data_IF_783454425371
#
_entry.id   IF_783454425371
#
_cell.length_a   1.000
_cell.length_b   1.000
_cell.length_c   1.000
_cell.angle_alpha   90.00
_cell.angle_beta   90.00
_cell.angle_gamma   90.00
#
_symmetry.space_group_name_H-M   'P 1'
#
loop_
_entity.id
_entity.type
_entity.pdbx_description
1 polymer ?
#
# COMPACT_ATOMS: atom_id res chain seq x y z
N UNK A 1 40.25 28.79 53.08
CA UNK A 1 39.80 30.04 52.70
C UNK A 1 38.93 29.99 51.48
N UNK A 2 38.22 29.45 51.05
CA UNK A 2 37.84 29.43 49.28
C UNK A 2 36.12 29.61 49.67
N UNK A 3 35.56 29.99 50.61
CA UNK A 3 33.98 30.47 50.94
C UNK A 3 33.35 31.71 50.43
N UNK A 4 33.92 32.38 51.01
CA UNK A 4 33.84 34.20 50.64
C UNK A 4 34.12 34.24 49.14
N UNK A 5 34.60 34.07 48.34
CA UNK A 5 34.84 34.88 46.88
C UNK A 5 34.60 34.61 45.96
N UNK A 6 33.38 33.10 46.23
CA UNK A 6 32.71 32.73 45.03
C UNK A 6 31.32 33.75 45.25
N UNK A 7 30.72 33.15 46.30
CA UNK A 7 29.62 34.23 46.75
C UNK A 7 29.61 35.75 46.29
N UNK A 8 30.71 36.36 46.36
CA UNK A 8 30.95 37.79 45.49
C UNK A 8 31.21 37.95 44.46
N UNK A 9 31.71 36.73 43.81
CA UNK A 9 31.88 36.50 42.17
C UNK A 9 30.31 36.36 41.72
N UNK A 10 29.22 35.72 42.05
CA UNK A 10 28.17 35.15 41.58
C UNK A 10 27.00 36.39 41.90
N UNK A 11 27.61 37.26 43.35
CA UNK A 11 26.50 38.67 43.32
C UNK A 11 26.99 39.77 42.16
N UNK A 12 28.35 39.79 41.73
CA UNK A 12 28.55 40.65 40.54
C UNK A 12 27.78 40.14 39.01
N UNK A 13 28.25 38.58 39.18
CA UNK A 13 27.16 38.09 37.59
C UNK A 13 26.09 38.78 37.65
N UNK A 14 25.51 38.43 38.85
CA UNK A 14 23.55 38.93 38.91
C UNK A 14 23.74 40.25 38.62
N UNK A 15 24.19 41.03 39.23
CA UNK A 15 24.48 42.47 39.03
C UNK A 15 24.50 42.90 37.86
N UNK A 16 25.44 42.42 37.08
CA UNK A 16 25.79 42.95 35.75
C UNK A 16 24.77 41.86 34.52
N UNK A 17 24.39 41.28 34.28
CA UNK A 17 23.13 40.81 33.97
C UNK A 17 22.05 41.06 34.08
N UNK A 18 21.33 41.67 35.29
CA UNK A 18 20.39 42.94 35.34
C UNK A 18 20.44 44.08 34.92
N UNK A 19 21.77 44.58 35.39
CA UNK A 19 22.04 45.97 34.58
C UNK A 19 22.55 45.68 33.00
N UNK A 20 22.66 45.04 32.54
CA UNK A 20 22.53 44.56 30.61
C UNK A 20 21.27 44.38 30.45
N UNK A 21 20.54 43.51 30.93
CA UNK A 21 18.98 43.78 31.08
C UNK A 21 18.42 44.68 30.87
N UNK A 22 18.63 45.78 32.43
CA UNK A 22 18.00 46.74 32.29
C UNK A 22 18.65 48.27 31.02
N UNK A 23 19.69 47.73 30.60
CA UNK A 23 20.64 48.62 29.31
C UNK A 23 19.69 48.33 28.36
N UNK A 24 19.13 46.92 28.12
CA UNK A 24 18.82 46.72 26.95
C UNK A 24 16.94 46.76 26.87
N UNK A 25 16.51 47.09 28.26
CA UNK A 25 15.30 47.37 28.37
C UNK A 25 15.36 48.79 28.35
N UNK A 26 16.43 49.38 28.19
CA UNK A 26 16.71 51.36 28.08
C UNK A 26 17.04 51.69 26.97
N UNK A 27 17.17 50.63 25.72
CA UNK A 27 17.75 50.70 25.10
C UNK A 27 16.96 50.93 23.54
N UNK A 28 15.87 50.53 24.30
CA UNK A 28 14.33 50.26 23.12
C UNK A 28 13.97 51.19 22.97
N UNK A 29 14.73 51.81 22.16
CA UNK A 29 14.16 53.14 21.39
C UNK A 29 12.69 53.35 21.16
N UNK A 30 12.31 54.39 21.93
CA UNK A 30 10.66 54.92 21.05
C UNK A 30 10.21 54.55 19.74
N UNK A 31 9.94 53.26 20.13
CA UNK A 31 8.93 52.54 18.92
C UNK A 31 7.47 53.24 19.34
N UNK A 32 7.54 53.92 18.64
CA UNK A 32 6.01 54.92 18.57
C UNK A 32 5.41 53.68 19.09
N UNK A 33 4.68 53.73 20.34
CA UNK A 33 3.45 52.74 20.48
C UNK A 33 2.39 52.58 19.55
N UNK A 34 2.36 51.69 18.60
CA UNK A 34 1.72 51.42 17.46
C UNK A 34 0.18 51.35 17.80
N UNK A 35 -0.45 52.31 17.14
CA UNK A 35 -2.06 51.75 17.71
C UNK A 35 -3.02 51.11 17.33
N UNK A 36 -3.09 50.53 18.16
CA UNK A 36 -3.99 48.99 17.67
C UNK A 36 -4.81 49.20 16.46
N UNK A 37 -4.52 48.12 15.92
CA UNK A 37 -5.42 48.31 14.08
C UNK A 37 -6.91 48.33 14.22
N UNK A 38 -7.48 48.21 14.82
CA UNK A 38 -9.01 47.78 15.68
C UNK A 38 -9.91 49.48 15.07
N UNK A 39 -10.47 49.96 14.34
CA UNK A 39 -10.39 50.91 13.86
C UNK A 39 -11.25 51.75 15.04
N UNK A 40 -11.89 51.21 15.89
CA UNK A 40 -12.01 52.17 17.33
C UNK A 40 -11.27 52.05 18.28
N UNK A 41 -10.57 51.42 18.06
CA UNK A 41 -9.43 51.45 19.25
C UNK A 41 -8.47 52.11 19.21
N UNK A 42 -8.36 53.47 20.30
CA UNK A 42 -7.35 53.98 20.41
C UNK A 42 -5.84 53.75 21.09
N UNK A 43 -5.99 52.25 21.91
CA UNK A 43 -5.46 51.75 22.69
C UNK A 43 -4.19 51.48 22.35
N UNK A 44 -2.93 51.11 22.51
CA UNK A 44 -1.28 51.01 22.14
C UNK A 44 -1.87 49.25 22.20
N UNK A 45 -1.09 49.30 20.76
CA UNK A 45 -0.77 47.43 20.50
C UNK A 45 0.41 46.69 21.78
N UNK A 46 0.02 45.91 21.66
CA UNK A 46 1.11 44.87 22.17
C UNK A 46 2.38 45.14 21.64
N UNK A 47 3.66 44.49 22.43
CA UNK A 47 4.87 44.79 22.08
C UNK A 47 5.13 43.68 20.51
N UNK A 48 4.46 42.67 20.72
CA UNK A 48 4.60 41.69 19.71
C UNK A 48 2.99 41.09 19.31
N UNK A 49 2.46 42.34 18.84
CA UNK A 49 1.39 42.34 18.65
C UNK A 49 0.51 43.48 17.63
N UNK A 50 0.03 43.02 16.71
CA UNK A 50 -1.51 44.11 16.05
C UNK A 50 -2.18 44.74 16.75
N UNK A 51 -2.32 44.34 18.12
CA UNK A 51 -3.85 44.43 19.22
C UNK A 51 -3.76 44.59 20.23
N UNK A 52 -4.27 44.98 20.78
CA UNK A 52 -3.97 45.65 22.27
C UNK A 52 -4.59 44.90 23.44
N UNK A 53 -5.45 43.80 22.95
CA UNK A 53 -6.01 43.04 23.11
C UNK A 53 -6.89 41.15 21.96
N UNK A 54 -6.66 40.22 22.53
CA UNK A 54 -7.09 38.91 21.89
C UNK A 54 -8.86 39.26 21.14
N UNK A 55 -9.29 40.00 21.89
CA UNK A 55 -10.86 40.58 21.81
C UNK A 55 -10.79 41.81 20.35
N UNK A 56 -10.09 43.00 20.65
CA UNK A 56 -9.67 43.37 19.97
C UNK A 56 -9.67 42.89 18.20
N UNK A 57 -8.15 41.91 18.33
CA UNK A 57 -8.29 41.29 17.16
C UNK A 57 -9.75 40.72 16.79
N UNK A 58 -10.45 39.62 18.18
CA UNK A 58 -11.08 38.90 16.92
C UNK A 58 -11.85 39.84 16.48
N UNK A 59 -12.73 41.11 17.04
CA UNK A 59 -13.45 41.88 16.53
C UNK A 59 -13.21 42.47 15.22
N UNK A 60 -11.91 42.96 15.02
CA UNK A 60 -11.58 42.92 13.59
C UNK A 60 -11.80 41.77 12.81
N UNK A 61 -11.22 40.78 12.64
CA UNK A 61 -11.23 40.04 12.35
C UNK A 61 -12.66 39.38 11.63
N UNK A 62 -13.61 39.33 12.66
CA UNK A 62 -15.05 39.71 12.58
C UNK A 62 -15.99 40.85 11.60
N UNK A 63 -15.44 41.61 11.91
CA UNK A 63 -15.53 42.93 10.89
C UNK A 63 -15.45 42.20 9.60
N UNK A 64 -14.14 42.26 8.99
CA UNK A 64 -13.79 41.49 7.81
C UNK A 64 -14.25 40.53 7.02
N UNK A 65 -14.39 39.04 7.89
CA UNK A 65 -15.63 38.50 7.51
C UNK A 65 -16.51 38.89 7.40
N UNK A 66 -17.32 39.66 7.58
CA UNK A 66 -18.76 40.31 7.07
C UNK A 66 -18.47 41.09 5.88
N UNK A 67 -17.62 41.83 5.73
CA UNK A 67 -17.42 42.41 5.09
C UNK A 67 -17.54 41.89 3.57
N UNK A 68 -16.32 41.02 3.50
CA UNK A 68 -15.13 40.41 2.58
C UNK A 68 -15.73 39.03 2.12
N UNK A 69 -16.82 38.36 3.09
CA UNK A 69 -16.98 36.74 2.78
C UNK A 69 -18.13 36.62 2.10
N UNK A 70 -18.94 37.70 1.93
CA UNK A 70 -20.76 38.11 1.41
C UNK A 70 -19.83 37.52 -0.30
N UNK A 71 -19.50 38.58 -0.40
CA UNK A 71 -18.82 38.86 -1.97
C UNK A 71 -17.94 37.28 -2.61
N UNK A 72 -17.37 36.76 -1.99
CA UNK A 72 -15.76 36.05 -2.11
C UNK A 72 -17.15 34.81 -2.18
N UNK A 73 -18.20 34.28 -1.07
CA UNK A 73 -19.03 33.53 -1.70
C UNK A 73 -19.63 33.50 -2.80
N UNK A 74 -19.91 34.36 -3.09
CA UNK A 74 -21.44 35.00 -4.38
C UNK A 74 -20.50 34.58 -5.28
N UNK A 75 -19.06 35.65 -5.49
CA UNK A 75 -17.98 34.79 -6.82
C UNK A 75 -17.48 33.26 -6.69
N UNK A 76 -17.73 32.94 -5.78
CA UNK A 76 -16.91 31.54 -5.69
C UNK A 76 -18.32 30.37 -6.04
N UNK A 77 -19.45 30.55 -6.27
CA UNK A 77 -20.74 29.81 -6.46
C UNK A 77 -21.39 30.40 -7.45
N UNK A 78 -20.63 31.64 -8.24
CA UNK A 78 -21.56 31.86 -9.71
C UNK A 78 -21.85 31.03 -10.48
N UNK A 79 -20.77 30.40 -10.73
CA UNK A 79 -20.56 29.77 -11.54
C UNK A 79 -20.13 28.02 -11.05
N UNK A 80 -20.63 26.81 -11.68
CA UNK A 80 -20.03 25.55 -10.52
C UNK A 80 -18.40 25.53 -10.64
N UNK A 81 -17.20 25.59 -9.73
CA UNK A 81 -16.16 25.79 -9.45
C UNK A 81 -15.55 24.77 -10.14
N UNK A 82 -14.52 24.79 -11.46
CA UNK A 82 -13.74 24.35 -12.72
C UNK A 82 -13.45 23.00 -11.65
N UNK A 83 -12.77 23.37 -10.60
CA UNK A 83 -12.15 22.56 -9.28
C UNK A 83 -12.98 21.76 -8.98
N UNK A 84 -14.09 21.35 -9.03
CA UNK A 84 -15.26 20.65 -8.09
C UNK A 84 -15.50 19.79 -9.60
N UNK A 85 -15.99 20.37 -10.50
CA UNK A 85 -15.84 19.92 -11.70
C UNK A 85 -15.11 18.30 -11.81
N UNK A 86 -13.53 18.61 -11.66
CA UNK A 86 -12.62 18.07 -11.96
C UNK A 86 -12.18 16.81 -10.90
N UNK A 87 -13.29 17.37 -9.28
CA UNK A 87 -12.49 16.24 -8.63
C UNK A 87 -14.26 15.22 -8.72
N UNK A 88 -15.05 15.57 -9.47
CA UNK A 88 -16.34 14.78 -9.65
C UNK A 88 -15.68 14.03 -10.23
N UNK A 89 -15.33 14.08 -11.59
CA UNK A 89 -14.85 13.48 -12.69
C UNK A 89 -13.47 12.33 -12.01
N UNK A 90 -12.76 13.07 -11.04
CA UNK A 90 -11.38 12.43 -10.48
C UNK A 90 -12.06 10.94 -10.34
N UNK A 91 -13.27 11.10 -8.93
CA UNK A 91 -13.81 10.50 -8.50
C UNK A 91 -14.77 9.18 -9.24
N UNK A 92 -14.82 9.66 -10.17
CA UNK A 92 -16.06 8.94 -10.69
C UNK A 92 -14.89 8.15 -11.65
N UNK A 93 -13.63 8.11 -12.23
CA UNK A 93 -13.33 6.96 -12.56
C UNK A 93 -12.28 6.98 -12.02
N UNK A 94 -11.87 7.11 -10.67
CA UNK A 94 -11.70 6.07 -9.18
C UNK A 94 -12.73 4.92 -9.28
N UNK A 95 -13.65 5.44 -8.66
CA UNK A 95 -15.23 4.53 -8.58
C UNK A 95 -14.79 3.50 -9.52
N UNK A 96 -14.98 3.57 -11.15
CA UNK A 96 -14.87 2.84 -12.01
C UNK A 96 -13.61 1.24 -11.84
N UNK A 97 -12.34 2.09 -11.70
CA UNK A 97 -11.23 1.70 -11.64
C UNK A 97 -11.25 0.71 -10.10
N UNK A 98 -11.89 0.85 -8.92
CA UNK A 98 -12.34 0.21 -8.36
C UNK A 98 -13.13 -1.00 -8.49
N UNK A 99 -14.20 -0.68 -8.93
CA UNK A 99 -15.22 -1.91 -9.51
C UNK A 99 -14.74 -2.70 -10.72
N UNK A 100 -13.64 -2.32 -11.54
CA UNK A 100 -12.63 -3.26 -12.19
C UNK A 100 -11.77 -4.06 -11.55
N UNK A 101 -11.04 -3.43 -10.56
CA UNK A 101 -10.19 -4.39 -9.72
C UNK A 101 -11.20 -5.01 -8.79
N UNK A 102 -12.45 -4.58 -8.29
CA UNK A 102 -12.91 -5.88 -8.06
C UNK A 102 -13.63 -6.95 -8.43
N UNK A 103 -13.81 -6.89 -9.57
CA UNK A 103 -14.57 -8.41 -10.62
C UNK A 103 -13.23 -8.46 -11.25
N UNK A 104 -11.78 -7.90 -11.38
CA UNK A 104 -10.67 -8.82 -11.71
C UNK A 104 -10.38 -9.74 -10.38
N UNK A 105 -10.68 -9.56 -8.58
CA UNK A 105 -9.88 -10.06 -8.07
C UNK A 105 -10.83 -11.03 -7.53
N UNK A 106 -12.59 -11.40 -7.85
CA UNK A 106 -13.02 -12.14 -7.75
C UNK A 106 -13.15 -13.64 -8.84
N UNK A 107 -12.94 -12.88 -10.44
CA UNK A 107 -12.34 -13.99 -11.37
C UNK A 107 -10.85 -14.70 -11.28
N UNK A 108 -10.23 -14.05 -10.50
CA UNK A 108 -8.72 -14.83 -9.91
C UNK A 108 -9.39 -16.05 -8.87
N UNK A 109 -9.63 -15.53 -7.90
CA UNK A 109 -10.75 -16.07 -6.51
C UNK A 109 -11.02 -17.37 -7.11
N UNK A 110 -12.37 -17.18 -8.44
CA UNK A 110 -12.70 -17.98 -9.47
C UNK A 110 -11.80 -19.34 -9.85
N UNK A 111 -10.68 -18.95 -10.79
CA UNK A 111 -9.64 -19.55 -10.93
C UNK A 111 -8.97 -20.27 -10.08
N UNK A 112 -8.67 -20.12 -8.41
CA UNK A 112 -8.30 -20.82 -7.46
C UNK A 112 -9.36 -21.62 -6.90
N UNK A 113 -10.53 -21.59 -7.12
CA UNK A 113 -11.55 -22.52 -6.67
C UNK A 113 -11.71 -23.66 -7.95
N UNK A 114 -11.57 -23.32 -8.93
CA UNK A 114 -11.69 -24.23 -9.81
C UNK A 114 -10.08 -25.15 -10.13
N UNK A 115 -9.18 -24.62 -9.74
CA UNK A 115 -8.13 -25.80 -9.26
C UNK A 115 -8.17 -26.98 -8.39
N UNK A 116 -8.98 -25.63 -7.17
CA UNK A 116 -9.02 -26.48 -5.72
C UNK A 116 -10.20 -27.93 -6.23
N UNK A 117 -11.04 -27.43 -6.94
CA UNK A 117 -12.24 -28.28 -7.17
C UNK A 117 -11.69 -29.44 -8.34
N UNK A 118 -10.62 -29.02 -9.39
CA UNK A 118 -10.20 -29.70 -10.09
C UNK A 118 -9.01 -31.33 -9.63
N UNK A 119 -7.97 -30.87 -8.31
CA UNK A 119 -7.39 -31.31 -7.59
C UNK A 119 -7.89 -32.27 -6.28
N UNK A 120 -8.92 -31.87 -6.16
CA UNK A 120 -9.92 -32.48 -5.15
C UNK A 120 -10.27 -34.47 -5.90
N UNK A 121 -11.19 -33.54 -7.45
CA UNK A 121 -11.60 -34.60 -8.23
C UNK A 121 -10.40 -35.68 -8.80
N UNK A 122 -9.13 -35.05 -8.74
CA UNK A 122 -8.43 -36.07 -8.81
C UNK A 122 -7.27 -36.92 -8.04
N UNK A 123 -7.96 -36.63 -6.52
CA UNK A 123 -7.51 -37.62 -5.35
C UNK A 123 -7.76 -39.19 -5.77
N UNK A 124 -9.12 -39.20 -6.15
CA UNK A 124 -9.48 -40.67 -6.51
C UNK A 124 -8.79 -41.40 -7.51
N UNK A 125 -8.16 -40.86 -8.37
CA UNK A 125 -7.59 -40.91 -9.70
C UNK A 125 -6.36 -41.94 -9.31
N UNK A 126 -6.75 -42.84 -9.40
CA UNK A 126 -5.50 -44.28 -9.37
C UNK A 126 -4.75 -44.53 -10.57
N UNK A 127 -3.28 -44.34 -10.21
CA UNK A 127 -2.07 -44.77 -11.26
C UNK A 127 -2.73 -45.41 -12.40
N UNK A 128 -2.69 -44.68 -14.05
CA UNK A 128 -2.48 -45.60 -15.47
C UNK A 128 -1.19 -45.72 -15.77
N UNK A 129 -1.19 -46.78 -16.36
CA UNK A 129 0.23 -47.52 -16.95
C UNK A 129 1.24 -45.86 -17.42
N UNK A 130 2.21 -46.06 -16.63
CA UNK A 130 3.09 -45.16 -17.13
C UNK A 130 4.41 -45.86 -17.87
N UNK A 131 4.94 -45.33 -19.24
CA UNK A 131 6.01 -45.30 -19.90
C UNK A 131 7.10 -44.30 -19.42
N UNK A 132 7.94 -44.98 -18.67
CA UNK A 132 9.07 -43.84 -18.39
C UNK A 132 9.98 -43.69 -19.34
N UNK A 133 10.10 -42.19 -19.63
CA UNK A 133 10.77 -41.68 -20.75
C UNK A 133 12.22 -41.75 -20.19
N UNK A 134 13.05 -43.19 -21.37
CA UNK A 134 14.05 -42.56 -20.63
C UNK A 134 15.34 -41.94 -20.22
N UNK A 135 16.23 -41.91 -19.59
CA UNK A 135 17.17 -40.85 -19.16
C UNK A 135 18.24 -40.49 -20.33
N UNK A 136 18.21 -38.55 -20.23
CA UNK A 136 18.97 -38.03 -20.64
C UNK A 136 20.15 -37.49 -19.55
N UNK A 137 21.13 -38.44 -19.54
CA UNK A 137 21.68 -38.25 -18.82
C UNK A 137 22.99 -37.34 -18.89
N UNK A 138 22.94 -35.86 -18.62
CA UNK A 138 23.96 -35.27 -18.75
C UNK A 138 24.15 -34.07 -17.47
N UNK A 139 25.53 -33.41 -17.16
CA UNK A 139 25.55 -32.95 -15.77
C UNK A 139 25.14 -31.46 -16.01
N UNK A 140 24.33 -30.69 -15.35
CA UNK A 140 24.44 -29.09 -15.36
C UNK A 140 25.04 -28.40 -13.95
N UNK A 141 25.05 -27.58 -13.68
CA UNK A 141 25.71 -26.83 -12.56
C UNK A 141 24.04 -25.71 -12.28
N UNK A 142 23.68 -26.10 -10.94
CA UNK A 142 22.83 -24.92 -10.47
C UNK A 142 23.09 -23.33 -10.58
N UNK A 143 22.42 -22.45 -11.01
CA UNK A 143 22.89 -21.16 -10.85
C UNK A 143 22.32 -20.44 -9.95
N UNK A 144 21.58 -21.15 -8.82
CA UNK A 144 21.57 -20.25 -7.11
C UNK A 144 22.56 -20.73 -6.78
N UNK A 145 22.98 -22.37 -6.48
CA UNK A 145 24.34 -22.63 -5.63
C UNK A 145 25.62 -23.32 -6.32
N UNK A 146 25.53 -23.39 -7.37
CA UNK A 146 26.97 -24.26 -8.13
C UNK A 146 26.75 -25.28 -8.10
N UNK A 147 26.17 -25.97 -6.94
CA UNK A 147 26.35 -27.51 -7.36
C UNK A 147 25.47 -28.41 -8.37
N UNK A 148 26.78 -29.21 -8.87
CA UNK A 148 26.32 -29.99 -9.56
C UNK A 148 25.41 -30.82 -10.17
N UNK A 149 24.14 -30.74 -10.80
CA UNK A 149 22.94 -31.70 -10.65
C UNK A 149 22.93 -32.29 -12.16
N UNK A 150 22.08 -33.32 -12.28
CA UNK A 150 21.54 -33.92 -13.85
C UNK A 150 20.16 -33.02 -14.16
N UNK A 151 20.52 -33.16 -15.63
CA UNK A 151 19.76 -32.08 -16.44
C UNK A 151 18.32 -32.04 -15.92
N UNK A 152 18.00 -33.95 -15.80
CA UNK A 152 16.59 -34.33 -15.34
C UNK A 152 16.35 -33.78 -14.08
N UNK A 153 17.01 -33.56 -12.56
CA UNK A 153 17.01 -33.26 -11.68
C UNK A 153 17.03 -31.82 -11.36
N UNK A 154 17.91 -31.05 -12.20
CA UNK A 154 17.92 -29.29 -12.21
C UNK A 154 16.63 -28.87 -11.55
N UNK A 155 15.50 -28.84 -12.28
CA UNK A 155 14.19 -28.49 -12.73
C UNK A 155 13.99 -28.75 -10.79
N UNK A 156 13.46 -29.56 -10.31
CA UNK A 156 13.72 -30.28 -8.98
C UNK A 156 14.94 -29.17 -7.74
N UNK A 157 16.24 -29.46 -8.32
CA UNK A 157 17.15 -28.84 -7.48
C UNK A 157 16.63 -27.20 -6.96
N UNK A 158 16.90 -26.42 -8.41
CA UNK A 158 16.56 -25.20 -8.30
C UNK A 158 15.54 -24.60 -8.02
N UNK A 159 14.44 -25.25 -7.84
CA UNK A 159 12.63 -25.00 -6.43
C UNK A 159 13.32 -25.26 -5.08
N UNK A 160 14.27 -26.06 -4.84
CA UNK A 160 14.54 -26.24 -3.57
C UNK A 160 15.30 -25.66 -2.90
N UNK A 161 16.59 -25.46 -3.66
CA UNK A 161 17.93 -24.29 -3.65
C UNK A 161 17.35 -23.02 -3.41
N UNK A 162 16.06 -22.68 -4.24
CA UNK A 162 15.46 -20.92 -4.49
C UNK A 162 14.89 -21.13 -3.10
N UNK A 163 13.90 -21.89 -2.64
CA UNK A 163 13.14 -22.24 -0.95
C UNK A 163 14.44 -22.05 -0.02
N UNK A 164 15.44 -22.97 -0.18
CA UNK A 164 16.32 -22.75 0.56
C UNK A 164 16.92 -21.38 0.92
N UNK A 165 17.35 -20.28 0.13
CA UNK A 165 17.73 -18.91 0.15
C UNK A 165 16.71 -18.10 0.28
N UNK A 166 15.48 -18.53 -0.04
CA UNK A 166 14.61 -17.78 0.54
C UNK A 166 14.24 -17.91 2.29
N UNK A 167 14.21 -18.99 2.80
CA UNK A 167 13.93 -19.15 3.89
C UNK A 167 15.17 -18.90 4.75
N UNK A 168 16.74 -18.03 4.67
CA UNK A 168 17.09 -17.51 4.70
C UNK A 168 16.62 -15.92 5.45
N UNK A 169 15.65 -15.20 5.16
CA UNK A 169 15.01 -13.88 5.38
C UNK A 169 13.80 -14.19 5.84
N UNK A 170 13.56 -13.93 7.12
CA UNK A 170 12.33 -13.39 7.24
C UNK A 170 11.50 -12.26 6.89
N UNK A 171 10.15 -12.73 6.60
CA UNK A 171 9.56 -11.52 6.38
C UNK A 171 7.90 -11.54 7.24
N UNK A 172 7.81 -10.26 7.85
CA UNK A 172 6.55 -10.31 8.45
C UNK A 172 6.37 -9.18 10.06
N UNK A 173 5.44 -8.73 9.95
CA UNK A 173 4.55 -7.43 11.29
C UNK A 173 4.43 -7.98 12.21
N UNK A 174 4.64 -7.22 13.42
CA UNK A 174 4.60 -7.06 14.59
C UNK A 174 2.86 -7.79 15.18
N UNK A 175 1.62 -6.89 13.80
CA UNK A 175 0.59 -7.41 14.46
C UNK A 175 0.01 -8.16 13.00
N UNK A 176 -1.07 -8.99 13.29
CA UNK A 176 -1.53 -9.89 11.83
C UNK A 176 -2.24 -8.85 11.04
N UNK A 177 -2.75 -9.47 10.07
CA UNK A 177 -3.16 -8.30 8.81
C UNK A 177 -4.43 -7.51 8.99
N UNK A 178 -5.23 -6.48 8.72
CA UNK A 178 -6.42 -6.36 9.33
C UNK A 178 -7.59 -6.61 8.68
N UNK A 179 -6.58 -7.03 7.24
CA UNK A 179 -7.91 -7.80 6.48
C UNK A 179 -7.08 -8.58 5.74
N UNK A 180 -7.48 -10.36 5.73
CA UNK A 180 -6.59 -11.25 5.37
C UNK A 180 -7.72 -12.06 4.51
N UNK A 181 -7.95 -11.83 2.94
CA UNK A 181 -9.36 -12.47 2.29
C UNK A 181 -8.76 -13.68 2.23
N UNK A 182 -9.55 -14.95 2.37
CA UNK A 182 -9.53 -16.37 2.23
C UNK A 182 -8.15 -16.95 2.28
N UNK A 183 -7.60 -16.44 3.17
CA UNK A 183 -6.63 -16.66 3.91
C UNK A 183 -5.40 -16.53 3.06
N UNK A 184 -5.38 -15.69 2.24
CA UNK A 184 -4.20 -14.69 1.31
C UNK A 184 -2.80 -15.25 1.57
N UNK A 185 -2.88 -14.14 2.91
CA UNK A 185 -1.61 -14.18 3.90
C UNK A 185 -1.29 -15.72 4.78
N UNK A 186 -0.31 -16.12 4.83
CA UNK A 186 0.42 -17.01 5.72
C UNK A 186 -0.22 -16.79 7.04
N UNK A 187 0.30 -15.77 7.47
CA UNK A 187 0.30 -15.25 9.03
C UNK A 187 0.14 -16.24 10.20
N UNK A 188 1.36 -17.08 9.67
CA UNK A 188 1.92 -17.87 11.29
C UNK A 188 2.96 -16.74 12.12
N UNK A 189 2.60 -16.99 13.15
CA UNK A 189 3.36 -16.45 14.36
C UNK A 189 4.39 -17.22 14.79
N UNK A 190 5.62 -16.10 14.22
CA UNK A 190 7.04 -16.82 14.61
C UNK A 190 7.20 -15.91 16.18
N UNK A 191 7.57 -16.78 17.28
CA UNK A 191 7.84 -16.44 18.46
C UNK A 191 9.16 -16.07 18.72
N UNK A 192 10.10 -16.63 18.11
CA UNK A 192 11.72 -16.18 17.57
C UNK A 192 11.88 -14.58 17.80
N UNK A 193 10.60 -13.76 16.85
CA UNK A 193 10.91 -12.71 16.79
C UNK A 193 9.80 -11.68 16.95
N UNK A 194 9.44 -12.57 17.49
CA UNK A 194 7.43 -12.07 17.99
C UNK A 194 6.89 -10.92 16.62
N UNK A 195 6.82 -11.90 15.30
CA UNK A 195 5.76 -11.04 13.76
C UNK A 195 5.30 -12.45 13.30
N UNK A 196 4.56 -11.99 13.06
CA UNK A 196 3.33 -12.91 12.02
C UNK A 196 3.94 -12.90 10.37
N UNK A 197 3.85 -13.59 9.74
CA UNK A 197 4.41 -14.40 8.26
C UNK A 197 3.45 -13.26 7.24
N UNK A 198 3.80 -12.63 6.68
CA UNK A 198 3.27 -12.06 5.49
C UNK A 198 3.08 -11.92 4.39
N UNK A 199 3.99 -13.59 4.19
CA UNK A 199 4.25 -14.25 2.47
C UNK A 199 2.39 -15.01 1.95
N UNK A 200 2.66 -14.42 0.72
CA UNK A 200 1.46 -15.23 0.41
C UNK A 200 1.46 -16.96 0.76
N UNK A 201 0.28 -17.52 1.38
CA UNK A 201 0.17 -18.46 2.11
C UNK A 201 0.66 -19.74 1.24
N UNK A 202 0.67 -19.75 -0.01
CA UNK A 202 0.70 -20.71 -0.79
C UNK A 202 2.36 -20.94 -1.10
N UNK A 203 2.75 -19.83 -1.72
CA UNK A 203 3.84 -19.54 -1.95
C UNK A 203 5.04 -19.61 -0.85
N UNK A 204 4.83 -19.06 0.52
CA UNK A 204 5.11 -19.51 1.75
C UNK A 204 6.32 -20.61 2.02
N UNK A 205 7.55 -20.14 1.86
CA UNK A 205 8.59 -20.92 1.92
C UNK A 205 9.02 -21.62 3.74
N UNK A 206 8.67 -21.40 3.94
CA UNK A 206 9.06 -21.20 5.46
C UNK A 206 7.99 -22.51 6.29
N UNK A 207 6.20 -22.15 5.75
CA UNK A 207 4.75 -22.38 6.50
C UNK A 207 4.12 -23.34 5.75
N UNK A 208 4.23 -23.46 4.42
CA UNK A 208 3.47 -24.05 3.31
C UNK A 208 3.97 -25.48 3.34
N UNK A 209 2.57 -26.55 4.03
CA UNK A 209 3.02 -27.90 3.71
C UNK A 209 2.19 -28.61 2.65
N UNK A 210 1.85 -28.21 1.60
CA UNK A 210 1.08 -28.64 0.47
C UNK A 210 -0.24 -29.24 0.27
N UNK A 211 -0.78 -28.55 1.52
CA UNK A 211 -2.23 -29.28 2.00
C UNK A 211 -3.14 -29.95 0.95
N UNK A 212 -3.03 -28.97 -0.44
CA UNK A 212 -4.13 -28.81 -1.88
C UNK A 212 -3.65 -30.59 -2.53
N UNK A 213 -2.43 -30.45 -2.47
CA UNK A 213 -2.00 -31.39 -3.19
C UNK A 213 -1.60 -33.09 -2.42
N UNK A 214 -2.02 -32.86 -0.74
CA UNK A 214 -1.89 -34.07 -0.29
C UNK A 214 -2.59 -35.44 -0.75
N UNK A 215 -2.33 -36.61 -0.55
CA UNK A 215 -3.03 -37.46 -0.98
C UNK A 215 -2.63 -37.86 -2.78
N UNK A 216 -2.52 -36.94 -3.55
CA UNK A 216 -2.78 -37.11 -5.05
C UNK A 216 -1.90 -38.35 -5.46
N UNK A 217 -1.85 -39.24 -6.28
CA UNK A 217 -1.16 -40.81 -6.90
C UNK A 217 -0.43 -40.35 -7.98
N UNK A 218 -1.11 -39.52 -8.61
CA UNK A 218 -0.67 -39.29 -10.06
C UNK A 218 -0.53 -37.82 -9.91
N UNK A 219 0.34 -37.03 -10.97
CA UNK A 219 0.85 -35.78 -11.49
C UNK A 219 -0.42 -34.77 -11.66
N UNK A 220 -1.47 -35.33 -12.12
CA UNK A 220 -2.85 -34.81 -12.95
C UNK A 220 -2.58 -33.47 -13.16
N UNK A 221 -1.53 -32.60 -13.46
CA UNK A 221 -0.82 -32.20 -14.70
C UNK A 221 -2.08 -32.25 -16.10
N UNK A 222 -2.67 -31.34 -16.46
CA UNK A 222 -3.48 -31.02 -17.80
C UNK A 222 -2.93 -30.90 -18.91
N UNK A 223 -2.78 -31.78 -19.71
CA UNK A 223 -1.77 -32.32 -20.73
C UNK A 223 -2.09 -31.00 -21.91
N UNK A 224 -3.72 -30.16 -21.90
CA UNK A 224 -3.67 -29.17 -22.47
C UNK A 224 -2.66 -28.11 -21.90
N UNK A 225 -2.65 -27.86 -20.90
CA UNK A 225 -1.76 -26.44 -20.85
C UNK A 225 -0.09 -26.78 -21.73
N UNK A 226 0.05 -28.49 -21.89
CA UNK A 226 1.67 -28.28 -22.68
C UNK A 226 1.54 -27.82 -24.30
N UNK A 227 0.44 -27.34 -24.89
CA UNK A 227 0.34 -26.95 -26.27
C UNK A 227 1.60 -25.96 -27.14
N UNK A 228 2.04 -25.72 -26.34
CA UNK A 228 3.44 -24.95 -26.78
C UNK A 228 3.00 -22.90 -26.73
N UNK A 229 2.05 -22.95 -26.77
CA UNK A 229 1.77 -21.62 -26.55
C UNK A 229 1.15 -21.16 -25.38
N UNK A 230 1.82 -20.04 -24.98
CA UNK A 230 1.81 -19.33 -23.63
C UNK A 230 -0.02 -19.26 -23.29
N UNK A 231 -0.82 -19.63 -22.38
CA UNK A 231 -2.25 -19.48 -22.33
C UNK A 231 -2.32 -18.66 -20.80
N UNK A 232 -3.36 -17.56 -21.67
CA UNK A 232 -3.50 -16.67 -20.34
C UNK A 232 -4.94 -17.53 -19.54
N UNK A 233 -4.79 -17.36 -18.18
CA UNK A 233 -5.71 -17.91 -17.24
C UNK A 233 -7.20 -17.88 -17.69
N UNK A 234 -7.66 -16.98 -18.47
CA UNK A 234 -8.74 -17.17 -19.20
C UNK A 234 -8.81 -18.04 -19.93
N UNK A 235 -7.69 -18.33 -20.69
CA UNK A 235 -7.88 -19.43 -21.56
C UNK A 235 -7.67 -21.06 -21.14
N UNK A 236 -6.77 -20.67 -19.95
CA UNK A 236 -6.75 -22.12 -19.03
C UNK A 236 -7.98 -22.61 -18.19
N UNK A 237 -8.72 -21.88 -18.17
CA UNK A 237 -10.05 -22.01 -16.66
C UNK A 237 -10.85 -21.56 -17.36
N UNK A 238 -11.46 -21.03 -18.71
CA UNK A 238 -13.21 -20.42 -19.13
C UNK A 238 -13.17 -21.48 -19.97
N UNK A 239 -12.44 -22.15 -20.33
CA UNK A 239 -12.85 -23.94 -21.47
C UNK A 239 -12.15 -25.20 -20.50
N UNK A 240 -11.99 -24.60 -19.33
CA UNK A 240 -10.99 -25.54 -18.74
C UNK A 240 -11.57 -27.24 -18.76
N UNK A 241 -13.39 -27.45 -18.91
CA UNK A 241 -13.47 -28.44 -18.57
C UNK A 241 -13.56 -29.34 -19.80
N UNK A 242 -13.52 -28.24 -21.06
CA UNK A 242 -13.54 -29.06 -22.57
C UNK A 242 -12.28 -29.65 -22.87
N UNK A 243 -11.38 -28.64 -22.33
CA UNK A 243 -9.70 -29.00 -22.62
C UNK A 243 -9.31 -30.59 -21.57
N UNK A 244 -9.48 -30.76 -20.65
CA UNK A 244 -9.60 -31.51 -20.16
C UNK A 244 -10.08 -33.00 -20.50
N UNK A 245 -11.40 -32.86 -21.08
CA UNK A 245 -12.16 -34.04 -21.85
C UNK A 245 -11.43 -34.45 -23.45
N UNK A 246 -10.24 -33.28 -23.43
CA UNK A 246 -9.81 -33.90 -25.26
C UNK A 246 -8.36 -34.49 -24.93
N UNK A 247 -8.00 -34.02 -24.06
CA UNK A 247 -6.62 -33.93 -24.20
C UNK A 247 -6.01 -34.93 -22.82
N UNK A 248 -6.61 -35.13 -21.46
CA UNK A 248 -6.63 -35.86 -20.78
C UNK A 248 -5.18 -35.01 -19.64
N UNK A 249 -4.69 -35.88 -18.64
CA UNK A 249 -3.66 -35.09 -17.31
C UNK A 249 -2.34 -36.26 -17.84
N UNK A 250 -1.33 -36.07 -17.22
CA UNK A 250 -0.05 -36.58 -16.67
C UNK A 250 -0.36 -37.33 -15.19
N UNK A 251 0.07 -38.79 -16.11
CA UNK A 251 -0.19 -40.21 -15.00
C UNK A 251 1.08 -40.06 -14.59
N UNK A 252 2.09 -40.00 -14.49
CA UNK A 252 3.13 -40.26 -13.89
C UNK A 252 2.80 -40.50 -12.15
N UNK A 253 3.60 -41.21 -11.33
CA UNK A 253 3.25 -41.27 -9.87
C UNK A 253 3.79 -39.42 -9.68
N UNK A 254 3.09 -38.83 -8.39
CA UNK A 254 3.06 -37.78 -7.85
C UNK A 254 4.57 -37.09 -8.00
N UNK A 255 5.13 -38.50 -6.58
CA UNK A 255 6.69 -38.25 -6.57
C UNK A 255 7.63 -38.51 -7.52
N UNK A 256 7.19 -38.89 -8.45
CA UNK A 256 8.54 -39.52 -9.69
C UNK A 256 8.37 -38.32 -10.74
N UNK A 257 6.80 -37.47 -10.96
CA UNK A 257 6.75 -36.46 -12.02
C UNK A 257 8.31 -35.53 -11.94
N UNK A 258 9.22 -35.42 -12.89
CA UNK A 258 10.15 -34.37 -12.98
C UNK A 258 9.45 -33.16 -13.83
N UNK A 259 8.28 -33.57 -14.75
CA UNK A 259 7.94 -32.40 -15.96
C UNK A 259 7.77 -31.32 -15.03
N UNK A 260 6.36 -31.70 -14.04
CA UNK A 260 5.93 -30.73 -13.37
C UNK A 260 5.40 -30.52 -11.88
N UNK A 261 6.89 -30.57 -11.43
CA UNK A 261 6.95 -30.40 -10.32
C UNK A 261 6.44 -29.35 -9.64
N UNK A 262 5.38 -29.72 -8.32
CA UNK A 262 5.10 -28.98 -8.17
C UNK A 262 4.08 -27.75 -8.79
N UNK A 263 3.35 -28.02 -9.95
CA UNK A 263 2.59 -27.31 -10.73
C UNK A 263 1.47 -26.74 -10.00
N UNK A 264 0.38 -27.38 -9.04
CA UNK A 264 0.09 -26.73 -8.44
C UNK A 264 -0.22 -25.82 -7.84
N UNK A 265 1.48 -25.93 -6.71
CA UNK A 265 1.86 -24.88 -5.85
C UNK A 265 1.97 -23.56 -6.39
N UNK A 266 2.91 -23.60 -7.74
CA UNK A 266 3.39 -22.52 -8.68
C UNK A 266 2.05 -21.84 -9.56
N UNK A 267 0.93 -22.73 -10.14
CA UNK A 267 -0.31 -21.97 -10.28
C UNK A 267 -0.91 -21.69 -9.32
N UNK A 268 -1.11 -21.68 -8.80
CA UNK A 268 -2.24 -21.69 -7.34
C UNK A 268 -1.14 -20.20 -6.71
N UNK A 269 0.24 -20.02 -6.40
CA UNK A 269 0.80 -18.98 -6.18
C UNK A 269 1.17 -17.78 -7.04
N UNK A 270 0.79 -18.60 -8.58
CA UNK A 270 0.87 -17.09 -9.58
C UNK A 270 -0.28 -16.80 -9.22
N UNK A 271 -1.42 -17.09 -9.28
CA UNK A 271 -2.94 -16.51 -9.52
C UNK A 271 -3.00 -15.90 -8.33
N UNK A 272 -2.91 -16.16 -6.23
CA UNK A 272 -2.87 -15.65 -5.73
C UNK A 272 -1.70 -14.14 -5.72
N UNK A 273 -0.34 -14.44 -6.55
CA UNK A 273 0.43 -13.79 -6.29
C UNK A 273 -0.29 -12.09 -6.59
N UNK A 274 -1.02 -12.09 -8.01
CA UNK A 274 -1.47 -11.32 -8.70
C UNK A 274 -3.13 -10.93 -8.08
N UNK A 275 -3.43 -11.66 -7.22
CA UNK A 275 -4.40 -11.38 -6.43
C UNK A 275 -4.21 -10.37 -5.28
N UNK A 276 -3.41 -10.56 -4.70
CA UNK A 276 -2.89 -9.83 -3.94
C UNK A 276 -2.21 -8.49 -4.39
N UNK A 277 -1.51 -8.51 -5.79
CA UNK A 277 -1.13 -7.29 -6.39
C UNK A 277 -2.69 -6.29 -6.77
N UNK A 278 -3.50 -7.23 -7.03
CA UNK A 278 -4.86 -5.99 -7.29
C UNK A 278 -5.75 -5.53 -6.22
N UNK A 279 -5.48 -6.11 -5.30
CA UNK A 279 -5.84 -5.95 -3.72
C UNK A 279 -4.46 -4.97 -2.92
N UNK A 280 -4.01 -4.79 -3.64
CA UNK A 280 -2.92 -3.81 -3.15
C UNK A 280 -3.21 -2.77 -3.67
N UNK A 281 -3.61 -2.54 -4.81
CA UNK A 281 -3.94 -1.50 -6.37
C UNK A 281 -5.48 -0.68 -5.95
N UNK A 282 -5.95 -1.96 -5.24
CA UNK A 282 -7.20 -1.79 -4.59
C UNK A 282 -7.07 -0.68 -3.17
N UNK A 283 -6.12 -1.00 -1.99
CA UNK A 283 -6.39 0.22 -1.22
C UNK A 283 -5.36 1.38 -1.70
N UNK A 284 -4.64 1.33 -2.60
CA UNK A 284 -4.00 2.82 -3.36
C UNK A 284 -5.53 3.55 -3.87
N UNK A 285 -6.08 3.02 -4.57
CA UNK A 285 -7.46 3.30 -5.19
C UNK A 285 -8.24 4.23 -4.09
N UNK A 286 -8.81 3.46 -3.02
CA UNK A 286 -9.28 3.55 -1.88
C UNK A 286 -8.77 4.91 -0.97
N UNK A 287 -7.14 4.79 -1.10
CA UNK A 287 -7.17 6.02 -0.15
C UNK A 287 -6.97 7.45 -1.09
N UNK A 288 -6.93 7.07 -2.59
CA UNK A 288 -7.41 8.19 -3.34
C UNK A 288 -8.09 8.80 -3.23
N UNK A 289 -9.20 7.73 -3.30
CA UNK A 289 -10.84 8.58 -3.36
C UNK A 289 -10.58 9.23 -1.76
N UNK A 290 -10.78 8.94 -0.73
CA UNK A 290 -10.93 9.02 0.64
C UNK A 290 -9.93 10.99 0.44
N UNK A 291 -8.83 10.45 -0.29
CA UNK A 291 -8.12 11.92 -0.10
C UNK A 291 -8.43 12.94 -1.25
N UNK A 292 -9.36 12.35 -2.73
CA UNK A 292 -9.92 13.55 -2.98
C UNK A 292 -11.43 14.02 -2.61
N UNK A 293 -12.13 12.55 -1.57
CA UNK A 293 -13.27 13.52 -1.45
C UNK A 293 -12.83 14.25 0.08
N UNK A 294 -12.50 14.18 0.65
CA UNK A 294 -12.18 15.32 1.58
C UNK A 294 -11.60 16.43 1.45
N UNK A 295 -10.25 16.26 -0.08
CA UNK A 295 -10.20 17.70 -0.41
C UNK A 295 -11.98 18.64 -1.29
N UNK A 296 -12.63 17.81 -1.72
CA UNK A 296 -13.86 18.21 -1.89
C UNK A 296 -14.58 18.80 -1.07
N UNK A 297 -14.65 18.08 0.01
CA UNK A 297 -15.39 18.64 1.44
C UNK A 297 -14.99 19.48 2.06
N UNK A 298 -13.22 20.21 2.31
CA UNK A 298 -12.55 21.12 2.44
C UNK A 298 -13.04 22.57 1.55
N UNK A 299 -13.70 22.25 0.37
CA UNK A 299 -13.74 23.60 -0.75
C UNK A 299 -14.95 24.22 -0.25
N UNK A 300 -14.80 25.32 -0.23
CA UNK A 300 -15.75 26.51 0.15
C UNK A 300 -15.94 26.90 1.67
N UNK A 301 -14.67 26.12 2.46
CA UNK A 301 -14.72 26.79 3.68
C UNK A 301 -13.88 28.37 3.34
N UNK A 302 -13.73 28.64 4.58
CA UNK A 302 -13.93 30.27 5.00
C UNK A 302 -12.09 30.64 4.48
N UNK A 303 -10.86 29.76 4.62
CA UNK A 303 -9.85 29.66 4.17
C UNK A 303 -9.81 29.96 2.70
N UNK A 304 -10.78 29.10 1.90
CA UNK A 304 -10.84 28.57 0.73
C UNK A 304 -11.16 30.20 -0.27
N UNK A 305 -12.21 30.33 0.77
CA UNK A 305 -13.39 31.44 -0.45
C UNK A 305 -12.26 32.85 0.12
N UNK A 306 -11.46 33.27 1.71
CA UNK A 306 -10.86 34.41 1.29
C UNK A 306 -9.71 34.55 0.35
N UNK A 307 -8.84 33.38 0.26
CA UNK A 307 -7.98 33.19 -0.95
C UNK A 307 -8.26 32.59 -2.37
N UNK A 308 -9.70 32.79 -2.86
CA UNK A 308 -10.20 32.88 -4.11
C UNK A 308 -9.79 33.96 -4.85
N UNK A 309 -9.44 33.44 -5.99
CA UNK A 309 -9.19 34.72 -7.07
C UNK A 309 -9.92 34.55 -8.45
N UNK A 310 -11.03 35.47 -8.79
CA UNK A 310 -11.68 34.32 -9.96
C UNK A 310 -11.08 34.76 -11.01
N UNK A 311 -11.45 33.64 -12.17
CA UNK A 311 -10.46 34.01 -13.32
C UNK A 311 -10.42 34.93 -14.08
N UNK A 312 -9.51 36.12 -14.42
CA UNK A 312 -9.69 37.00 -15.40
C UNK A 312 -10.29 36.47 -17.01
N UNK A 313 -11.30 36.43 -17.31
CA UNK A 313 -11.92 35.95 -18.61
C UNK A 313 -11.73 37.71 -19.53
N UNK A 314 -10.29 37.14 -19.90
CA UNK A 314 -9.74 38.07 -21.18
C UNK A 314 -11.12 38.25 -22.34
N UNK A 315 -11.27 39.67 -22.00
CA UNK A 315 -12.49 39.47 -23.32
C UNK A 315 -12.16 39.91 -24.77
N UNK A 316 -12.03 38.76 -25.14
CA UNK A 316 -11.76 38.27 -26.65
C UNK A 316 -12.53 39.96 -27.23
N UNK A 317 -11.72 40.57 -28.12
CA UNK A 317 -11.71 41.25 -28.95
C UNK A 317 -12.23 40.69 -29.98
#
# INVERSE_FOLDING_TARGET
MNGSERNRKQFLVRHHLSRTNARRRQLHTQVDSRQCIEPDCVKPAREDSKYCSDECGVKLAKLRLIMLLPEKVQQYYKDQPQSELHSLEELRSIDQKIGQIQIQTETMLGYVRAIERYVTAMKSTTSVSYDDPGDVDFMVHCTVCGMETTGRQLPKHVERCFVRSEKQTSFGTATPASFNPDNLFCEAYNKANNTYCKRVRVICAEHYKGELENELQVCAYPKAWSAGKSLTFAEMFEHGPDLLKDQGFCCAPRKDCVQHHRWIQALVGTIECERMNLLTRLDELLERRKTVSVGCSTRGDVISLLNFVPPVFANAK
#
